data_IF_332172140102
#
_entry.id   IF_332172140102
#
_cell.length_a   1.000
_cell.length_b   1.000
_cell.length_c   1.000
_cell.angle_alpha   90.00
_cell.angle_beta   90.00
_cell.angle_gamma   90.00
#
_symmetry.space_group_name_H-M   'P 1'
#
loop_
_entity.id
_entity.type
_entity.pdbx_description
1 polymer ?
#
# COMPACT_ATOMS: atom_id res chain seq x y z
N UNK A 1 4.14 17.16 -15.08
CA UNK A 1 2.87 16.76 -14.72
C UNK A 1 2.76 15.80 -13.44
N UNK A 2 2.13 15.96 -12.33
CA UNK A 2 2.56 14.76 -11.16
C UNK A 2 1.26 13.74 -11.48
N UNK A 3 1.85 12.89 -11.28
CA UNK A 3 0.62 11.85 -11.24
C UNK A 3 0.18 11.40 -9.57
N UNK A 4 -1.14 11.66 -9.56
CA UNK A 4 -1.78 11.66 -8.40
C UNK A 4 -2.52 10.49 -8.19
N UNK A 5 -2.08 9.78 -7.30
CA UNK A 5 -2.27 7.92 -7.22
C UNK A 5 -3.85 7.79 -6.58
N UNK A 6 -4.23 8.60 -5.52
CA UNK A 6 -5.13 8.80 -4.90
C UNK A 6 -6.40 9.58 -5.56
N UNK A 7 -6.13 10.16 -6.79
CA UNK A 7 -6.93 10.54 -7.76
C UNK A 7 -7.24 10.00 -9.10
N UNK A 8 -6.37 9.10 -8.97
CA UNK A 8 -6.65 8.51 -10.01
C UNK A 8 -7.21 7.12 -10.07
N UNK A 9 -6.90 6.44 -8.71
CA UNK A 9 -6.98 5.46 -8.41
C UNK A 9 -7.95 5.06 -7.35
N UNK A 10 -9.04 5.79 -7.12
CA UNK A 10 -9.97 5.87 -6.07
C UNK A 10 -10.55 5.04 -5.45
N UNK A 11 -10.68 4.27 -5.95
CA UNK A 11 -11.48 2.99 -5.59
C UNK A 11 -10.31 2.21 -4.60
N UNK A 12 -9.13 2.11 -4.90
CA UNK A 12 -8.56 1.87 -4.46
C UNK A 12 -8.08 2.39 -2.92
N UNK A 13 -8.31 3.52 -2.98
CA UNK A 13 -7.60 4.18 -1.59
C UNK A 13 -8.77 4.73 -1.16
N UNK A 14 -9.79 5.12 -1.66
CA UNK A 14 -11.00 5.37 -0.72
C UNK A 14 -12.34 4.15 -1.02
N UNK A 15 -12.16 3.12 0.07
CA UNK A 15 -13.12 2.13 -0.20
C UNK A 15 -14.71 2.18 0.26
N UNK A 16 -15.27 1.83 -0.49
CA UNK A 16 -16.94 2.15 0.49
C UNK A 16 -16.93 0.62 1.47
N UNK A 17 -18.10 1.40 1.90
CA UNK A 17 -18.55 0.61 3.07
C UNK A 17 -19.14 -0.75 3.21
N UNK A 18 -19.31 -1.47 1.93
CA UNK A 18 -19.82 -2.08 1.56
C UNK A 18 -18.32 -3.18 0.65
N UNK A 19 -18.33 -4.82 0.70
CA UNK A 19 -17.70 -4.97 -0.03
C UNK A 19 -17.62 -5.06 -1.27
N UNK A 20 -16.86 -5.21 -2.22
CA UNK A 20 -16.92 -4.55 -3.99
C UNK A 20 -15.36 -6.09 -4.61
N UNK A 21 -15.49 -6.23 -5.72
CA UNK A 21 -14.76 -6.89 -6.32
C UNK A 21 -14.31 -5.67 -7.19
N UNK A 22 -12.87 -5.53 -7.04
CA UNK A 22 -12.42 -4.74 -7.60
C UNK A 22 -10.66 -5.65 -8.68
N UNK A 23 -10.44 -5.03 -9.29
CA UNK A 23 -9.11 -5.52 -10.51
C UNK A 23 -7.86 -4.03 -9.94
N UNK A 24 -6.98 -4.78 -9.55
CA UNK A 24 -5.77 -3.91 -9.41
C UNK A 24 -4.77 -3.73 -10.17
N UNK A 25 -4.69 -2.04 -11.31
CA UNK A 25 -3.43 -2.51 -12.01
C UNK A 25 -2.04 -2.64 -12.06
N UNK A 26 -1.63 -3.20 -12.95
CA UNK A 26 -0.10 -3.30 -12.74
C UNK A 26 0.81 -2.09 -12.13
N UNK A 27 1.52 -2.06 -11.06
CA UNK A 27 1.90 -0.63 -10.54
C UNK A 27 3.45 -1.18 -9.89
N UNK A 28 4.15 -0.14 -10.04
CA UNK A 28 5.73 -0.12 -9.99
C UNK A 28 5.78 0.26 -8.27
N UNK A 29 6.09 -0.78 -7.73
CA UNK A 29 6.18 -0.56 -6.26
C UNK A 29 8.22 -0.35 -5.77
N UNK A 30 8.66 0.59 -4.76
CA UNK A 30 10.26 -0.10 -4.07
C UNK A 30 9.53 -0.54 -2.57
N UNK A 31 10.20 -1.99 -2.89
CA UNK A 31 9.92 -2.89 -1.62
C UNK A 31 10.82 -3.64 -0.92
N UNK A 32 11.22 -3.43 0.12
CA UNK A 32 12.05 -4.22 1.50
C UNK A 32 11.49 -5.04 1.74
N UNK A 33 12.48 -6.43 1.67
CA UNK A 33 12.28 -7.76 2.16
C UNK A 33 12.62 -7.42 4.08
N UNK A 34 11.17 -7.68 4.32
CA UNK A 34 11.35 -7.65 5.88
C UNK A 34 10.79 -8.98 6.70
N UNK A 35 10.96 -9.01 7.70
CA UNK A 35 10.34 -10.87 8.22
C UNK A 35 10.28 -10.14 9.91
N UNK A 36 9.74 -10.50 10.93
CA UNK A 36 9.41 -10.69 11.95
C UNK A 36 8.16 -9.26 12.53
N UNK A 37 8.07 -8.91 13.78
CA UNK A 37 6.86 -8.31 13.97
C UNK A 37 7.14 -7.26 13.88
N UNK A 38 6.24 -6.01 12.82
CA UNK A 38 5.94 -4.82 12.59
C UNK A 38 6.46 -3.51 13.38
N UNK A 39 5.60 -4.08 14.90
CA UNK A 39 5.66 -3.06 15.91
C UNK A 39 6.83 -3.10 16.55
N UNK A 40 7.09 -4.04 16.91
CA UNK A 40 7.97 -3.62 17.81
C UNK A 40 9.39 -3.29 17.29
N UNK A 41 9.97 -2.18 18.50
CA UNK A 41 10.99 -0.67 18.23
C UNK A 41 12.07 -1.46 18.06
N UNK A 42 12.87 -2.72 18.34
CA UNK A 42 14.18 -2.90 17.71
C UNK A 42 13.82 -4.12 16.70
N UNK A 43 12.62 -3.83 15.96
CA UNK A 43 12.53 -5.42 14.57
C UNK A 43 13.17 -4.54 13.84
N UNK A 44 13.58 -5.80 13.05
CA UNK A 44 13.75 -5.44 11.61
C UNK A 44 13.02 -4.97 10.39
N UNK A 45 12.25 -4.33 10.94
CA UNK A 45 10.92 -3.92 10.15
C UNK A 45 11.08 -2.34 9.76
N UNK A 46 11.73 -1.78 11.23
CA UNK A 46 11.17 -0.29 11.58
C UNK A 46 12.85 0.28 11.11
N UNK A 47 13.82 -0.84 10.99
CA UNK A 47 15.10 0.05 10.88
C UNK A 47 15.55 0.09 8.71
N UNK A 48 15.47 1.95 9.45
CA UNK A 48 15.84 2.60 7.72
C UNK A 48 16.71 3.62 8.66
#
# INVERSE_FOLDING_TARGET
MVFDYKKEYKDLYFPKKKPELITIPEMNYLAVSGSGDPNKEDGTYKTF
#
